data_IF_785168027487
#
_entry.id   IF_785168027487
#
_cell.length_a   1.000
_cell.length_b   1.000
_cell.length_c   1.000
_cell.angle_alpha   90.00
_cell.angle_beta   90.00
_cell.angle_gamma   90.00
#
_symmetry.space_group_name_H-M   'P 1'
#
loop_
_entity.id
_entity.type
_entity.pdbx_description
1 polymer ?
#
# COMPACT_ATOMS: atom_id res chain seq x y z
N UNK A 1 -25.06 18.07 34.95
CA UNK A 1 -26.53 18.61 35.88
C UNK A 1 -26.77 19.78 35.02
N UNK A 2 -27.07 20.02 33.53
CA UNK A 2 -28.82 20.01 32.76
C UNK A 2 -29.59 21.29 33.67
N UNK A 3 -30.24 21.88 33.14
CA UNK A 3 -30.97 22.09 31.47
C UNK A 3 -31.42 22.98 31.31
N UNK A 4 -32.09 23.96 30.68
CA UNK A 4 -33.07 24.73 30.14
C UNK A 4 -32.37 25.88 28.68
N UNK A 5 -32.85 25.60 27.79
CA UNK A 5 -34.54 24.87 26.94
C UNK A 5 -34.49 26.19 26.38
N UNK A 6 -35.55 25.97 25.31
CA UNK A 6 -36.66 26.42 24.05
C UNK A 6 -35.59 26.35 22.49
N UNK A 7 -36.30 25.24 21.83
CA UNK A 7 -37.38 25.55 20.64
C UNK A 7 -37.61 27.06 19.92
N UNK A 8 -38.16 26.63 19.23
CA UNK A 8 -38.59 25.74 17.79
C UNK A 8 -39.29 26.47 17.36
N UNK A 9 -38.66 26.80 15.05
CA UNK A 9 -39.43 27.25 13.93
C UNK A 9 -39.07 26.52 13.16
N UNK A 10 -39.51 25.39 12.54
CA UNK A 10 -39.49 25.01 10.90
C UNK A 10 -40.46 26.10 10.02
N UNK A 11 -40.19 26.24 8.72
CA UNK A 11 -41.05 25.26 7.99
C UNK A 11 -40.56 24.58 6.59
N UNK A 12 -41.40 23.45 6.37
CA UNK A 12 -41.14 22.27 5.86
C UNK A 12 -41.25 22.69 4.45
N UNK A 13 -40.69 21.90 3.62
CA UNK A 13 -40.81 21.60 2.11
C UNK A 13 -40.16 19.97 1.98
N UNK A 14 -40.52 18.94 1.88
CA UNK A 14 -40.99 18.06 0.50
C UNK A 14 -39.20 17.61 -0.28
N UNK A 15 -39.44 16.78 0.22
CA UNK A 15 -39.28 15.35 -0.61
C UNK A 15 -38.08 15.15 -1.62
N UNK A 16 -37.30 14.94 -1.50
CA UNK A 16 -36.46 14.06 -2.22
C UNK A 16 -35.44 12.52 -1.68
N UNK A 17 -35.60 11.91 -1.34
CA UNK A 17 -35.13 10.50 -0.34
C UNK A 17 -33.72 10.58 -1.39
N UNK A 18 -32.64 10.78 -0.70
CA UNK A 18 -31.29 10.83 -1.15
C UNK A 18 -30.95 9.45 0.03
N UNK A 19 -31.30 8.19 -0.62
CA UNK A 19 -30.90 7.06 0.43
C UNK A 19 -29.16 6.83 0.21
N UNK A 20 -28.93 7.38 1.83
CA UNK A 20 -27.94 7.83 2.42
C UNK A 20 -26.96 6.34 2.98
N UNK A 21 -26.78 5.75 1.56
CA UNK A 21 -25.82 4.39 1.66
C UNK A 21 -24.92 5.01 3.38
N UNK A 22 -25.00 4.52 4.13
CA UNK A 22 -23.91 4.69 5.34
C UNK A 22 -22.92 3.67 4.75
N UNK A 23 -21.78 4.30 4.56
CA UNK A 23 -20.65 3.21 4.17
C UNK A 23 -20.11 3.01 5.44
N UNK A 24 -20.25 2.16 5.76
CA UNK A 24 -19.13 0.89 6.64
C UNK A 24 -17.63 0.77 6.70
N UNK A 25 -17.03 1.47 7.68
CA UNK A 25 -15.42 2.01 7.76
C UNK A 25 -14.66 1.06 7.92
N UNK A 26 -14.93 -0.22 7.34
CA UNK A 26 -13.64 -1.05 7.32
C UNK A 26 -13.48 -1.42 5.82
N UNK A 27 -13.20 -1.34 4.74
CA UNK A 27 -13.26 -1.13 3.52
C UNK A 27 -12.34 -0.28 2.46
N UNK A 28 -11.83 -1.30 1.90
CA UNK A 28 -10.81 0.01 0.50
C UNK A 28 -11.74 0.94 0.00
N UNK A 29 -11.36 2.21 0.29
CA UNK A 29 -12.33 3.10 -0.54
C UNK A 29 -11.60 3.89 -2.47
N UNK A 30 -12.28 3.25 -3.03
CA UNK A 30 -12.04 3.36 -4.41
C UNK A 30 -12.61 4.54 -5.14
N UNK A 31 -12.15 5.68 -5.39
CA UNK A 31 -12.65 7.13 -6.01
C UNK A 31 -12.53 6.60 -7.89
N UNK A 32 -11.75 5.63 -8.01
CA UNK A 32 -11.65 5.26 -9.38
C UNK A 32 -12.94 4.62 -10.21
N UNK A 33 -13.83 3.84 -9.38
CA UNK A 33 -14.95 2.94 -10.00
C UNK A 33 -15.47 3.72 -10.84
N UNK A 34 -15.90 5.19 -10.10
CA UNK A 34 -16.91 6.06 -10.88
C UNK A 34 -16.01 7.00 -12.75
N UNK A 35 -15.04 6.88 -12.89
CA UNK A 35 -14.16 6.96 -13.64
C UNK A 35 -14.44 6.86 -14.50
N UNK A 36 -14.61 5.23 -15.07
CA UNK A 36 -14.74 4.37 -16.22
C UNK A 36 -16.03 4.05 -16.18
N UNK A 37 -17.20 5.06 -16.53
CA UNK A 37 -18.51 4.98 -17.03
C UNK A 37 -18.38 5.96 -18.15
N UNK A 38 -16.89 6.90 -18.31
CA UNK A 38 -17.41 7.62 -19.33
C UNK A 38 -16.85 7.81 -20.97
N UNK A 39 -15.59 6.99 -20.92
CA UNK A 39 -15.24 7.04 -21.98
C UNK A 39 -15.60 6.01 -22.75
N UNK A 40 -16.62 6.09 -23.77
CA UNK A 40 -17.15 5.44 -25.11
C UNK A 40 -17.07 6.40 -26.08
N UNK A 41 -16.25 6.65 -27.12
CA UNK A 41 -16.53 7.26 -28.34
C UNK A 41 -16.74 6.22 -30.02
N UNK A 42 -17.59 5.53 -30.71
CA UNK A 42 -18.09 5.63 -31.88
C UNK A 42 -16.69 4.75 -32.83
N UNK A 43 -17.04 3.68 -33.23
CA UNK A 43 -16.63 2.88 -34.69
C UNK A 43 -16.85 1.32 -34.86
N UNK A 44 -17.23 1.56 -36.35
CA UNK A 44 -17.11 -0.31 -37.05
C UNK A 44 -18.64 -1.24 -36.00
N UNK A 45 -19.59 -1.66 -37.05
CA UNK A 45 -20.46 -2.74 -37.35
C UNK A 45 -20.83 -3.88 -36.92
N UNK A 46 -19.45 -4.44 -36.64
CA UNK A 46 -19.09 -6.06 -36.17
C UNK A 46 -18.50 -5.79 -34.57
N UNK A 47 -17.44 -4.96 -34.56
CA UNK A 47 -16.92 -4.82 -33.19
C UNK A 47 -17.61 -3.91 -32.34
N UNK A 48 -18.86 -3.41 -32.48
CA UNK A 48 -20.01 -2.44 -31.71
C UNK A 48 -20.55 -3.30 -31.03
N UNK A 49 -21.29 -4.76 -31.56
CA UNK A 49 -21.86 -5.54 -30.82
C UNK A 49 -21.30 -6.30 -29.69
N UNK A 50 -19.54 -6.78 -30.25
CA UNK A 50 -18.79 -7.01 -28.86
C UNK A 50 -18.31 -6.67 -27.82
N UNK A 51 -17.76 -5.08 -28.54
CA UNK A 51 -17.69 -4.04 -27.11
C UNK A 51 -18.54 -3.50 -26.50
N UNK A 52 -19.60 -3.53 -26.99
CA UNK A 52 -21.03 -3.69 -26.17
C UNK A 52 -21.31 -4.09 -24.82
N UNK A 53 -21.07 -5.79 -25.70
CA UNK A 53 -21.29 -6.92 -24.99
C UNK A 53 -20.46 -7.00 -23.93
N UNK A 54 -19.19 -7.04 -23.98
CA UNK A 54 -17.83 -6.52 -23.37
C UNK A 54 -17.85 -5.33 -22.01
N UNK A 55 -18.11 -4.27 -22.76
CA UNK A 55 -18.67 -3.69 -22.02
C UNK A 55 -20.07 -3.22 -20.82
N UNK A 56 -20.92 -4.17 -21.23
CA UNK A 56 -22.18 -4.13 -20.05
C UNK A 56 -21.57 -5.75 -19.54
N UNK A 57 -21.00 -6.31 -19.54
CA UNK A 57 -20.44 -7.38 -18.48
C UNK A 57 -19.83 -6.53 -17.93
N UNK A 58 -18.77 -6.06 -18.09
CA UNK A 58 -17.75 -5.07 -17.05
C UNK A 58 -18.89 -4.61 -15.96
N UNK A 59 -19.69 -3.82 -16.26
CA UNK A 59 -21.04 -2.82 -16.16
C UNK A 59 -21.43 -3.60 -14.87
N UNK A 60 -21.94 -4.99 -15.36
CA UNK A 60 -22.65 -5.70 -14.57
C UNK A 60 -21.53 -6.60 -13.39
N UNK A 61 -19.96 -6.40 -13.53
CA UNK A 61 -19.10 -7.33 -12.47
C UNK A 61 -19.06 -6.07 -11.05
N UNK A 62 -18.77 -4.31 -12.13
CA UNK A 62 -18.67 -3.75 -11.18
C UNK A 62 -19.92 -3.06 -10.49
N UNK A 63 -21.53 -3.33 -10.50
CA UNK A 63 -22.53 -2.74 -9.70
C UNK A 63 -23.12 -4.28 -8.86
N UNK A 64 -22.12 -5.40 -9.24
CA UNK A 64 -22.12 -6.50 -8.33
C UNK A 64 -21.01 -6.14 -6.99
N UNK A 65 -20.10 -5.98 -7.82
CA UNK A 65 -19.08 -5.34 -6.73
C UNK A 65 -19.63 -4.49 -5.48
N UNK A 66 -20.13 -3.38 -5.64
CA UNK A 66 -20.92 -2.67 -5.42
C UNK A 66 -21.92 -2.57 -4.36
N UNK A 67 -22.88 -3.66 -4.77
CA UNK A 67 -24.17 -4.32 -3.73
C UNK A 67 -22.80 -5.73 -3.18
N UNK A 68 -21.57 -5.90 -3.18
CA UNK A 68 -20.91 -6.93 -1.82
C UNK A 68 -21.46 -8.37 -2.72
N UNK A 69 -21.72 -8.46 -3.82
CA UNK A 69 -22.87 -9.39 -4.45
C UNK A 69 -21.27 -10.53 -5.03
N UNK A 70 -20.46 -10.60 -4.02
CA UNK A 70 -19.28 -11.65 -4.79
C UNK A 70 -19.37 -12.38 -5.49
N UNK A 71 -20.23 -13.73 -4.94
CA UNK A 71 -20.11 -15.01 -6.04
C UNK A 71 -21.05 -14.74 -7.75
N UNK A 72 -21.77 -13.32 -7.60
CA UNK A 72 -22.43 -13.19 -8.86
C UNK A 72 -21.55 -12.41 -9.66
N UNK A 73 -20.53 -11.71 -8.65
CA UNK A 73 -19.56 -10.69 -9.79
C UNK A 73 -18.20 -11.62 -10.02
N UNK A 74 -18.33 -12.86 -9.36
CA UNK A 74 -17.17 -14.02 -10.10
C UNK A 74 -17.97 -14.65 -11.12
N UNK A 75 -19.18 -15.26 -11.14
CA UNK A 75 -19.85 -15.39 -12.70
C UNK A 75 -19.90 -14.95 -13.65
N UNK A 76 -19.92 -13.57 -13.26
CA UNK A 76 -19.60 -12.32 -14.51
C UNK A 76 -18.33 -12.13 -14.79
N UNK A 77 -17.54 -12.15 -14.11
CA UNK A 77 -15.57 -11.98 -13.98
C UNK A 77 -15.38 -13.60 -15.23
N UNK A 78 -16.33 -14.64 -14.69
CA UNK A 78 -15.90 -15.46 -15.66
C UNK A 78 -16.25 -15.40 -17.02
N UNK A 79 -17.84 -14.86 -17.38
CA UNK A 79 -18.37 -14.62 -18.74
C UNK A 79 -17.02 -13.78 -19.12
N UNK A 80 -16.27 -12.67 -18.20
CA UNK A 80 -15.26 -11.47 -19.15
C UNK A 80 -15.01 -11.83 -19.88
N UNK A 81 -13.70 -13.21 -19.30
CA UNK A 81 -12.88 -14.03 -19.49
C UNK A 81 -13.01 -14.39 -20.78
N UNK A 82 -13.61 -15.65 -20.93
CA UNK A 82 -14.32 -15.87 -21.90
C UNK A 82 -14.64 -15.19 -23.13
N UNK A 83 -14.97 -13.97 -23.09
CA UNK A 83 -15.37 -13.11 -24.52
C UNK A 83 -14.04 -12.15 -24.59
N UNK A 84 -13.09 -11.86 -23.64
CA UNK A 84 -11.52 -11.53 -24.11
C UNK A 84 -11.21 -12.46 -24.80
N UNK A 85 -11.08 -14.07 -24.82
CA UNK A 85 -9.88 -14.49 -25.55
C UNK A 85 -10.73 -14.80 -26.91
N UNK A 86 -11.83 -14.12 -27.28
CA UNK A 86 -12.25 -15.14 -29.01
C UNK A 86 -12.13 -13.14 -29.51
N UNK A 87 -11.66 -12.24 -28.82
CA UNK A 87 -11.03 -10.99 -29.41
C UNK A 87 -9.64 -10.38 -29.63
N UNK A 88 -9.47 -9.49 -30.98
CA UNK A 88 -8.16 -9.60 -31.45
C UNK A 88 -7.31 -8.66 -31.07
N UNK A 89 -6.07 -9.01 -31.09
CA UNK A 89 -5.13 -8.46 -30.19
C UNK A 89 -4.48 -7.25 -29.88
N UNK A 90 -5.40 -6.26 -30.05
CA UNK A 90 -5.07 -4.85 -29.76
C UNK A 90 -6.18 -4.52 -28.73
N UNK A 91 -6.82 -5.10 -28.05
CA UNK A 91 -8.03 -5.05 -27.11
C UNK A 91 -7.07 -5.71 -25.90
N UNK A 92 -6.14 -6.55 -26.37
CA UNK A 92 -5.57 -7.18 -25.18
C UNK A 92 -4.43 -5.90 -24.08
N UNK A 93 -4.38 -5.22 -24.16
CA UNK A 93 -3.45 -4.27 -24.04
C UNK A 93 -3.61 -4.24 -22.42
N UNK A 94 -5.07 -3.62 -22.07
CA UNK A 94 -5.56 -2.97 -20.54
C UNK A 94 -6.20 -4.32 -20.16
N UNK A 95 -6.49 -5.35 -21.00
CA UNK A 95 -7.04 -6.61 -20.00
C UNK A 95 -6.76 -6.83 -18.85
N UNK A 96 -5.37 -6.97 -18.64
CA UNK A 96 -4.84 -7.67 -17.56
C UNK A 96 -5.12 -7.26 -16.35
N UNK A 97 -4.72 -5.50 -16.24
CA UNK A 97 -5.19 -5.17 -15.22
C UNK A 97 -6.19 -4.46 -14.90
N UNK A 98 -7.39 -4.56 -15.48
CA UNK A 98 -9.14 -4.71 -15.54
C UNK A 98 -9.21 -6.21 -14.63
N UNK A 99 -8.53 -7.78 -15.40
CA UNK A 99 -8.51 -8.65 -14.80
C UNK A 99 -7.78 -8.78 -13.25
N UNK A 100 -6.71 -7.93 -13.33
CA UNK A 100 -5.92 -8.10 -11.65
C UNK A 100 -6.90 -7.37 -10.77
N UNK A 101 -7.45 -6.07 -11.40
CA UNK A 101 -8.23 -5.14 -10.27
C UNK A 101 -9.48 -5.85 -9.50
N UNK A 102 -10.25 -6.28 -10.59
CA UNK A 102 -11.24 -6.84 -10.44
C UNK A 102 -11.41 -8.02 -9.98
N UNK A 103 -10.35 -8.98 -10.51
CA UNK A 103 -10.28 -10.91 -10.00
C UNK A 103 -9.75 -10.16 -8.25
N UNK A 104 -8.74 -9.89 -7.87
CA UNK A 104 -7.85 -9.96 -7.07
C UNK A 104 -9.22 -9.10 -5.81
N UNK A 105 -10.29 -8.37 -5.88
CA UNK A 105 -10.94 -7.75 -5.10
C UNK A 105 -11.70 -8.81 -5.03
N UNK A 106 -12.49 -9.67 -6.35
CA UNK A 106 -13.53 -10.49 -5.70
C UNK A 106 -12.98 -11.78 -4.71
N UNK A 107 -11.81 -12.12 -5.36
CA UNK A 107 -11.15 -13.65 -4.52
C UNK A 107 -10.90 -13.05 -3.28
N UNK A 108 -10.56 -11.59 -2.81
CA UNK A 108 -10.38 -11.30 -1.75
C UNK A 108 -11.46 -11.38 -0.22
N UNK A 109 -13.03 -11.25 -0.78
CA UNK A 109 -14.36 -11.44 -0.41
C UNK A 109 -15.15 -12.66 -0.57
N UNK A 110 -14.48 -12.66 -1.79
CA UNK A 110 -15.40 -14.50 -2.18
C UNK A 110 -15.19 -15.56 -0.90
N UNK A 111 -16.55 -15.93 0.04
CA UNK A 111 -16.73 -16.90 0.71
C UNK A 111 -15.42 -18.32 0.83
N UNK A 112 -15.64 -19.14 -0.68
CA UNK A 112 -14.71 -19.79 -1.22
C UNK A 112 -13.61 -20.15 -1.50
N UNK A 113 -13.02 -17.97 -1.53
CA UNK A 113 -11.67 -18.11 -2.13
C UNK A 113 -10.47 -18.67 -0.99
N UNK A 114 -9.49 -19.02 -1.18
CA UNK A 114 -8.37 -19.29 -0.49
C UNK A 114 -7.08 -18.61 -0.87
N UNK A 115 -6.10 -18.71 0.55
CA UNK A 115 -4.74 -18.38 0.27
C UNK A 115 -4.00 -18.84 -1.16
N UNK A 116 -4.33 -20.20 -1.43
CA UNK A 116 -3.83 -20.86 -2.20
C UNK A 116 -4.40 -20.38 -3.98
N UNK A 117 -5.74 -20.20 -4.01
CA UNK A 117 -6.46 -19.83 -5.21
C UNK A 117 -6.19 -18.08 -5.45
N UNK A 118 -5.65 -17.63 -4.40
CA UNK A 118 -4.99 -16.05 -4.24
C UNK A 118 -4.12 -15.43 -5.04
N UNK A 119 -3.00 -16.81 -4.58
CA UNK A 119 -1.76 -16.93 -5.12
C UNK A 119 -1.27 -17.64 -6.03
N UNK A 120 -2.28 -18.36 -6.56
CA UNK A 120 -2.68 -18.67 -7.95
C UNK A 120 -2.25 -18.11 -8.98
N UNK A 121 -4.21 -17.12 -8.67
CA UNK A 121 -4.26 -16.37 -9.30
C UNK A 121 -3.19 -15.33 -9.49
N UNK A 122 -2.77 -14.36 -8.64
CA UNK A 122 -1.63 -13.46 -8.66
C UNK A 122 -0.21 -13.55 -9.36
N UNK A 123 0.10 -15.00 -9.42
CA UNK A 123 1.15 -15.60 -9.65
C UNK A 123 0.96 -15.99 -11.59
N UNK A 124 -0.11 -16.02 -11.76
CA UNK A 124 -0.90 -15.92 -13.15
C UNK A 124 -0.88 -14.39 -13.76
N UNK A 125 -1.42 -13.52 -12.83
CA UNK A 125 -1.29 -12.33 -13.19
C UNK A 125 -0.13 -11.44 -13.38
N UNK A 126 0.79 -11.77 -12.51
CA UNK A 126 2.31 -11.49 -12.62
C UNK A 126 2.98 -11.79 -13.81
N UNK A 127 2.42 -13.23 -14.80
CA UNK A 127 3.14 -13.52 -15.86
C UNK A 127 2.49 -13.06 -17.64
N UNK A 128 1.28 -12.73 -17.02
CA UNK A 128 0.39 -12.00 -17.62
C UNK A 128 0.69 -10.25 -18.12
N UNK A 129 1.68 -10.53 -19.43
CA UNK A 129 1.59 -9.20 -19.66
C UNK A 129 3.17 -8.35 -18.46
N UNK A 130 4.41 -8.11 -19.27
CA UNK A 130 5.84 -8.03 -18.71
C UNK A 130 5.95 -6.58 -18.11
N UNK A 131 4.59 -5.43 -17.64
CA UNK A 131 4.93 -4.51 -17.91
C UNK A 131 4.17 -4.36 -16.15
N UNK A 132 3.41 -4.99 -15.80
CA UNK A 132 2.22 -5.34 -14.67
C UNK A 132 3.34 -5.92 -13.08
N UNK A 133 4.62 -7.00 -13.60
CA UNK A 133 4.32 -7.75 -12.76
C UNK A 133 4.97 -7.16 -10.74
N UNK A 134 5.80 -5.90 -11.20
CA UNK A 134 6.18 -5.12 -10.18
C UNK A 134 4.94 -4.76 -9.11
N UNK A 135 3.59 -4.04 -10.07
CA UNK A 135 2.74 -3.57 -9.49
C UNK A 135 1.77 -4.73 -8.30
N UNK A 136 1.57 -5.97 -9.43
CA UNK A 136 1.08 -6.93 -9.03
C UNK A 136 2.15 -7.46 -7.71
N UNK A 137 2.97 -7.99 -7.88
CA UNK A 137 3.77 -8.08 -6.96
C UNK A 137 3.70 -7.48 -5.32
N UNK A 138 3.73 -6.24 -5.85
CA UNK A 138 3.57 -5.37 -4.23
C UNK A 138 2.08 -5.73 -3.64
N UNK A 139 1.41 -5.68 -4.87
CA UNK A 139 -0.25 -5.60 -4.13
C UNK A 139 -0.69 -7.25 -3.19
N UNK A 140 0.04 -8.12 -4.11
CA UNK A 140 0.20 -9.38 -3.88
C UNK A 140 0.92 -9.64 -2.19
N UNK A 141 1.87 -9.07 -2.14
CA UNK A 141 2.79 -8.49 -1.19
C UNK A 141 2.02 -8.21 0.42
N UNK A 142 0.71 -7.14 0.19
CA UNK A 142 0.33 -6.27 0.96
C UNK A 142 -1.11 -7.48 1.33
N UNK A 143 -1.43 -8.44 0.54
CA UNK A 143 -2.50 -8.98 1.17
C UNK A 143 -1.68 -10.63 1.49
N UNK A 144 -0.49 -10.96 1.33
CA UNK A 144 0.05 -11.96 2.19
C UNK A 144 0.55 -11.30 3.74
N UNK A 145 0.77 -9.98 3.62
CA UNK A 145 0.90 -9.67 4.97
C UNK A 145 -0.17 -9.65 5.61
N UNK A 146 -1.34 -8.95 5.11
CA UNK A 146 -2.70 -9.14 5.94
C UNK A 146 -3.21 -10.29 6.24
N UNK A 147 -2.65 -11.42 5.92
CA UNK A 147 -3.10 -12.66 6.20
C UNK A 147 -1.76 -13.38 7.21
N UNK A 148 -0.90 -12.37 7.77
CA UNK A 148 0.22 -12.82 8.71
C UNK A 148 1.08 -13.47 7.77
N UNK A 149 1.58 -13.41 6.52
CA UNK A 149 2.15 -14.70 5.70
C UNK A 149 3.51 -13.24 5.88
N UNK A 150 4.70 -13.25 6.60
CA UNK A 150 5.51 -11.84 6.41
C UNK A 150 6.49 -12.82 5.36
N UNK A 151 6.84 -13.75 5.78
CA UNK A 151 8.22 -14.34 4.74
C UNK A 151 7.79 -14.93 3.75
N UNK A 152 6.38 -14.67 3.14
CA UNK A 152 6.04 -14.88 2.00
C UNK A 152 5.88 -13.62 1.35
N UNK A 153 5.66 -12.63 2.06
CA UNK A 153 5.63 -11.54 2.16
C UNK A 153 6.75 -10.75 1.17
N UNK A 154 8.07 -11.22 2.40
CA UNK A 154 9.26 -11.17 1.64
C UNK A 154 10.11 -11.66 0.79
N UNK A 155 9.69 -12.88 0.70
CA UNK A 155 9.99 -13.64 -0.71
C UNK A 155 9.99 -12.89 -1.52
N UNK A 156 8.10 -13.06 -2.02
CA UNK A 156 7.66 -11.93 -3.40
C UNK A 156 8.63 -10.76 -3.48
N UNK A 157 8.15 -9.87 -2.64
CA UNK A 157 9.23 -8.25 -2.95
C UNK A 157 10.69 -8.47 -3.16
N UNK A 158 11.53 -9.86 -2.70
CA UNK A 158 12.78 -9.98 -3.09
C UNK A 158 13.17 -10.51 -4.73
N UNK A 159 11.72 -11.01 -5.07
CA UNK A 159 11.90 -11.27 -6.38
C UNK A 159 11.36 -9.99 -7.02
N UNK A 160 10.65 -9.32 -6.83
CA UNK A 160 9.95 -8.28 -7.75
C UNK A 160 11.34 -7.30 -7.96
N UNK A 161 12.13 -7.25 -6.75
CA UNK A 161 13.13 -5.99 -6.35
C UNK A 161 14.48 -6.56 -7.90
N UNK A 162 14.73 -7.87 -7.84
CA UNK A 162 15.31 -8.75 -8.80
C UNK A 162 14.52 -8.56 -10.43
N UNK A 163 13.88 -8.22 -10.43
CA UNK A 163 12.75 -7.98 -11.97
C UNK A 163 13.65 -7.00 -13.31
N UNK A 164 14.18 -7.20 -14.01
CA UNK A 164 14.79 -6.78 -15.11
C UNK A 164 14.40 -6.04 -16.53
N UNK A 165 12.96 -6.70 -16.28
CA UNK A 165 12.43 -6.61 -17.96
C UNK A 165 11.48 -5.64 -18.48
N UNK A 166 11.47 -4.88 -19.46
CA UNK A 166 10.52 -3.73 -19.89
C UNK A 166 11.25 -2.40 -20.09
N UNK A 167 10.91 -1.56 -20.41
CA UNK A 167 11.62 -0.21 -20.78
C UNK A 167 11.49 0.63 -19.25
N UNK A 168 12.76 1.29 -19.31
CA UNK A 168 12.82 1.98 -18.13
C UNK A 168 12.11 3.41 -17.90
N UNK A 169 11.10 3.59 -17.28
CA UNK A 169 10.20 4.45 -17.34
C UNK A 169 10.31 4.84 -15.75
N UNK A 170 10.02 6.36 -15.71
CA UNK A 170 10.08 6.90 -14.28
C UNK A 170 8.88 6.20 -13.22
N UNK A 171 7.68 5.89 -14.30
CA UNK A 171 6.62 4.81 -13.23
C UNK A 171 7.27 3.59 -12.55
N UNK A 172 8.08 2.87 -13.21
CA UNK A 172 8.94 1.59 -12.84
C UNK A 172 9.97 1.91 -11.71
N UNK A 173 10.46 3.20 -12.19
CA UNK A 173 11.52 3.60 -10.57
C UNK A 173 10.54 3.58 -9.85
N UNK A 174 9.63 4.11 -9.63
CA UNK A 174 8.70 4.60 -8.54
C UNK A 174 8.43 3.33 -8.05
N UNK A 175 7.73 2.26 -8.85
CA UNK A 175 7.51 1.20 -8.35
C UNK A 175 8.68 0.20 -7.51
N UNK A 176 9.74 0.32 -8.20
CA UNK A 176 10.70 -0.19 -7.56
C UNK A 176 11.29 0.33 -6.61
N UNK A 177 11.40 1.95 -6.39
CA UNK A 177 11.38 2.46 -4.80
C UNK A 177 10.27 1.51 -3.86
N UNK A 178 9.05 2.00 -4.40
CA UNK A 178 7.98 1.06 -3.26
C UNK A 178 8.42 -0.14 -2.77
N UNK A 179 8.81 -0.95 -4.13
CA UNK A 179 8.73 -2.25 -3.41
C UNK A 179 10.08 -2.39 -2.16
N UNK A 180 11.05 -1.45 -2.72
CA UNK A 180 12.55 -1.63 -1.77
C UNK A 180 11.84 -1.20 -0.36
N UNK A 181 11.44 -0.32 -0.18
CA UNK A 181 10.89 0.42 0.65
C UNK A 181 9.74 -0.69 1.74
N UNK A 182 8.94 -1.34 1.04
CA UNK A 182 7.67 -2.06 2.28
C UNK A 182 9.20 -3.36 2.38
N UNK A 183 9.92 -4.11 1.54
CA UNK A 183 10.78 -4.77 1.96
C UNK A 183 11.84 -4.21 2.94
N UNK A 184 11.99 -2.96 2.91
CA UNK A 184 13.04 -2.53 3.76
C UNK A 184 12.23 -2.77 5.80
N UNK A 185 10.52 -2.33 5.20
CA UNK A 185 9.58 -2.64 6.66
C UNK A 185 9.61 -3.52 6.56
N UNK A 186 9.67 -4.41 5.96
CA UNK A 186 9.10 -5.87 6.48
C UNK A 186 10.58 -6.51 7.48
N UNK A 187 11.82 -6.13 6.91
CA UNK A 187 13.03 -6.42 7.55
C UNK A 187 13.27 -5.59 8.73
N UNK A 188 12.81 -4.37 8.73
CA UNK A 188 12.49 -3.67 10.24
C UNK A 188 11.68 -4.24 10.96
N UNK A 189 10.76 -4.76 10.78
CA UNK A 189 9.75 -5.52 11.59
C UNK A 189 10.53 -7.02 12.13
N UNK A 190 10.96 -7.68 11.33
CA UNK A 190 11.94 -8.63 11.16
C UNK A 190 12.68 -8.31 12.54
N UNK A 191 13.84 -7.59 12.05
CA UNK A 191 14.97 -6.80 13.23
C UNK A 191 14.18 -6.47 14.69
N UNK A 192 12.88 -5.90 14.57
CA UNK A 192 12.02 -5.43 15.58
C UNK A 192 11.94 -6.07 16.66
N UNK A 193 11.41 -7.55 16.00
CA UNK A 193 10.91 -9.14 16.91
C UNK A 193 12.15 -9.09 17.66
N UNK A 194 13.13 -9.39 16.98
CA UNK A 194 14.59 -9.82 17.42
C UNK A 194 15.00 -9.07 18.65
N UNK A 195 15.09 -7.94 18.58
CA UNK A 195 15.42 -6.67 19.42
C UNK A 195 14.43 -6.96 20.49
N UNK A 196 13.27 -6.87 20.65
CA UNK A 196 11.91 -7.39 21.93
C UNK A 196 12.67 -8.61 22.03
N UNK A 197 13.07 -9.81 21.09
CA UNK A 197 13.68 -11.25 21.95
C UNK A 197 14.82 -11.22 22.74
N UNK A 198 15.95 -10.02 22.40
CA UNK A 198 17.15 -9.82 22.78
C UNK A 198 16.85 -8.96 23.96
N UNK A 199 16.04 -8.37 24.30
CA UNK A 199 15.70 -7.62 25.83
C UNK A 199 15.05 -8.91 26.98
N UNK A 200 15.01 -10.07 26.27
CA UNK A 200 14.40 -10.84 27.10
C UNK A 200 15.41 -11.78 27.86
N UNK A 201 16.88 -11.51 27.15
CA UNK A 201 18.08 -12.53 27.60
C UNK A 201 18.70 -11.62 28.35
N UNK A 202 19.39 -12.87 29.42
CA UNK A 202 20.55 -12.01 30.02
C UNK A 202 22.11 -11.74 29.30
N UNK A 203 22.45 -10.49 29.71
CA UNK A 203 23.35 -9.71 28.89
C UNK A 203 24.88 -10.66 28.51
N UNK A 204 25.19 -11.24 30.03
CA UNK A 204 25.98 -12.47 30.46
C UNK A 204 26.00 -14.00 29.66
N UNK A 205 24.82 -14.49 28.96
CA UNK A 205 24.05 -15.52 27.92
C UNK A 205 25.02 -15.68 26.84
N UNK A 206 25.39 -16.76 26.45
CA UNK A 206 26.73 -16.82 25.07
C UNK A 206 25.07 -17.40 24.45
N UNK A 207 23.74 -16.71 24.34
CA UNK A 207 22.99 -16.76 23.42
C UNK A 207 22.79 -15.49 23.22
N UNK A 208 23.02 -14.45 24.02
CA UNK A 208 22.73 -13.50 23.55
C UNK A 208 23.99 -12.67 22.90
N UNK A 209 25.46 -13.14 23.08
CA UNK A 209 26.05 -12.72 22.46
C UNK A 209 25.94 -13.40 20.78
N UNK A 210 25.44 -14.46 20.74
CA UNK A 210 25.00 -14.85 19.50
C UNK A 210 24.10 -14.28 18.55
N UNK A 211 22.75 -14.08 19.45
CA UNK A 211 21.21 -13.03 19.19
C UNK A 211 22.01 -11.80 18.54
N UNK A 212 22.83 -11.30 19.70
CA UNK A 212 23.15 -9.88 19.14
C UNK A 212 23.92 -9.63 17.89
N UNK A 213 24.97 -10.54 17.80
CA UNK A 213 25.73 -10.72 16.33
C UNK A 213 24.91 -11.23 15.01
N UNK A 214 23.83 -11.88 14.98
CA UNK A 214 23.23 -12.03 14.04
C UNK A 214 22.15 -11.08 13.94
N UNK A 215 21.79 -9.93 14.77
CA UNK A 215 20.88 -9.08 14.47
C UNK A 215 21.66 -8.06 13.71
N UNK A 216 22.90 -7.73 14.30
CA UNK A 216 23.87 -6.78 13.53
C UNK A 216 23.87 -6.86 12.20
N UNK A 217 24.10 -8.37 12.00
CA UNK A 217 24.45 -8.68 10.21
C UNK A 217 23.18 -7.96 9.20
N UNK A 218 22.11 -8.72 10.02
CA UNK A 218 20.75 -8.24 9.31
C UNK A 218 20.09 -6.84 9.41
N UNK A 219 20.68 -5.89 10.60
CA UNK A 219 20.20 -4.62 10.79
C UNK A 219 20.99 -4.13 9.84
N UNK A 220 21.95 -4.25 9.10
CA UNK A 220 22.94 -3.88 7.97
C UNK A 220 22.02 -3.53 6.76
N UNK A 221 21.96 -4.78 6.19
CA UNK A 221 21.01 -4.55 4.53
C UNK A 221 19.89 -4.04 4.92
N UNK A 222 19.02 -4.13 6.43
CA UNK A 222 17.78 -3.14 6.33
C UNK A 222 17.94 -1.42 6.33
N UNK A 223 19.10 -1.29 6.94
CA UNK A 223 19.76 0.00 6.91
C UNK A 223 19.87 1.00 5.77
N UNK A 224 20.43 0.14 5.11
CA UNK A 224 21.18 0.42 3.57
C UNK A 224 19.77 0.89 2.42
N UNK A 225 18.62 0.10 2.77
CA UNK A 225 17.54 0.53 1.66
C UNK A 225 16.50 1.46 2.13
N UNK A 226 16.47 1.31 3.21
CA UNK A 226 15.88 2.70 4.62
C UNK A 226 16.60 3.89 4.19
N UNK A 227 17.75 3.84 4.31
CA UNK A 227 18.55 5.26 4.31
C UNK A 227 18.37 5.62 2.63
N UNK A 228 18.54 4.78 1.68
CA UNK A 228 18.54 5.28 -0.43
C UNK A 228 17.16 5.60 -0.30
N UNK A 229 16.06 4.92 0.48
CA UNK A 229 14.31 5.94 0.24
C UNK A 229 14.15 6.85 0.28
N UNK A 230 14.80 6.94 1.98
CA UNK A 230 14.42 8.76 2.55
C UNK A 230 15.25 9.69 2.25
N UNK A 231 16.22 9.44 1.42
CA UNK A 231 16.74 10.38 0.57
C UNK A 231 15.83 10.97 -0.41
N UNK A 232 14.58 10.17 -1.20
CA UNK A 232 14.17 10.43 -2.38
C UNK A 232 12.79 11.73 -1.66
N UNK A 233 12.60 12.90 -2.39
CA UNK A 233 11.63 13.77 -2.12
C UNK A 233 10.70 12.69 -2.24
N UNK A 234 9.83 13.03 -0.35
CA UNK A 234 8.17 12.55 -0.42
C UNK A 234 7.85 12.08 0.82
N UNK A 235 6.78 11.82 1.08
CA UNK A 235 6.31 11.91 2.44
C UNK A 235 6.48 10.34 3.18
N UNK A 236 7.68 10.23 3.91
CA UNK A 236 8.59 8.57 4.31
C UNK A 236 7.87 8.51 5.42
N UNK A 237 7.12 8.79 6.48
CA UNK A 237 6.53 8.89 7.61
C UNK A 237 7.03 7.63 8.40
N UNK A 238 6.19 6.09 7.88
CA UNK A 238 6.87 5.56 8.55
C UNK A 238 8.00 4.85 8.31
N UNK A 239 9.18 5.25 6.90
CA UNK A 239 10.12 4.37 7.03
C UNK A 239 11.34 5.74 7.64
N UNK A 240 11.10 7.10 7.91
CA UNK A 240 12.14 7.74 8.63
C UNK A 240 11.57 7.14 10.36
N UNK A 241 10.81 6.97 10.57
CA UNK A 241 10.83 6.53 12.11
C UNK A 241 11.25 5.03 11.98
N UNK A 242 11.11 4.00 11.30
CA UNK A 242 11.62 3.20 11.39
C UNK A 242 13.29 2.64 11.43
N UNK A 243 13.77 4.04 10.42
CA UNK A 243 15.53 4.26 10.12
C UNK A 243 16.11 4.92 11.69
N UNK A 244 15.35 5.84 12.08
CA UNK A 244 15.85 6.46 13.09
C UNK A 244 16.09 5.83 14.15
N UNK A 245 15.08 5.06 14.60
CA UNK A 245 14.89 3.91 15.81
C UNK A 245 15.96 2.89 15.81
N UNK A 246 16.69 2.51 14.15
CA UNK A 246 18.00 1.56 14.00
C UNK A 246 19.14 2.62 14.43
N UNK A 247 19.01 3.80 14.21
CA UNK A 247 19.86 4.75 13.91
C UNK A 247 20.39 4.89 15.65
N UNK A 248 19.23 5.26 16.70
CA UNK A 248 18.94 5.27 17.97
C UNK A 248 19.36 3.92 18.72
N UNK A 249 19.34 2.92 18.41
CA UNK A 249 19.44 1.65 18.80
C UNK A 249 21.03 0.81 18.68
N UNK A 250 21.95 1.79 17.29
CA UNK A 250 23.15 1.62 17.48
C UNK A 250 24.02 2.44 17.88
N UNK A 251 23.34 3.37 18.77
CA UNK A 251 24.35 4.81 19.45
C UNK A 251 24.16 5.64 18.17
N UNK A 252 23.61 6.06 17.15
CA UNK A 252 24.07 7.12 16.26
C UNK A 252 22.97 8.37 16.29
N UNK A 253 23.26 8.72 17.07
CA UNK A 253 22.27 9.97 17.73
C UNK A 253 22.76 11.08 16.53
N UNK A 254 24.11 11.43 15.82
CA UNK A 254 23.96 12.29 15.22
C UNK A 254 23.38 12.23 13.59
N UNK A 255 23.24 10.53 13.06
CA UNK A 255 22.58 10.57 12.08
C UNK A 255 21.46 10.37 12.52
N UNK A 256 20.75 9.81 13.51
CA UNK A 256 18.92 10.28 13.80
C UNK A 256 19.19 11.54 13.55
N UNK A 257 19.47 12.52 14.23
CA UNK A 257 19.47 13.86 14.49
C UNK A 257 19.28 14.53 12.52
N UNK A 258 20.07 14.16 12.10
CA UNK A 258 20.52 14.56 10.50
C UNK A 258 19.32 14.34 9.65
N UNK A 259 18.73 12.91 9.76
CA UNK A 259 17.91 12.14 9.28
C UNK A 259 16.34 13.37 9.15
N UNK A 260 16.00 13.18 10.66
CA UNK A 260 14.78 14.27 11.70
C UNK A 260 15.32 15.53 10.74
N UNK A 261 16.05 16.44 11.02
CA UNK A 261 16.56 17.60 10.22
C UNK A 261 15.89 17.94 9.47
N UNK A 262 16.77 17.08 8.33
CA UNK A 262 16.16 16.83 6.90
C UNK A 262 15.25 16.74 6.02
N UNK A 263 14.65 15.85 7.37
CA UNK A 263 13.26 15.85 6.60
C UNK A 263 12.21 16.24 6.95
N UNK A 264 12.85 17.51 7.92
CA UNK A 264 11.62 19.02 8.41
C UNK A 264 12.24 19.91 7.62
N UNK A 265 13.04 19.80 6.90
CA UNK A 265 13.44 21.22 6.73
C UNK A 265 13.87 21.55 5.03
N UNK A 266 14.87 20.16 4.59
CA UNK A 266 15.08 20.09 3.39
C UNK A 266 13.76 20.17 2.30
N UNK A 267 13.76 21.68 1.09
CA UNK A 267 13.11 22.31 0.96
C UNK A 267 12.74 21.56 -0.66
N UNK A 268 13.14 20.86 -1.22
CA UNK A 268 13.01 19.20 -1.65
C UNK A 268 12.29 18.45 -1.21
N UNK A 269 11.72 17.86 -0.02
CA UNK A 269 10.79 17.53 0.03
C UNK A 269 9.76 18.09 0.67
N UNK A 270 8.50 17.80 0.05
CA UNK A 270 6.99 18.05 0.46
C UNK A 270 6.78 18.46 1.86
N UNK A 271 6.08 19.40 2.04
CA UNK A 271 5.69 19.87 3.42
C UNK A 271 4.91 19.14 3.83
N UNK A 272 5.60 18.31 5.47
CA UNK A 272 5.22 17.20 6.62
C UNK A 272 5.28 18.04 8.02
N UNK A 273 3.70 18.28 8.22
CA UNK A 273 4.03 18.78 9.23
C UNK A 273 4.41 17.67 10.79
N UNK A 274 4.09 16.30 10.03
CA UNK A 274 4.60 15.07 11.23
C UNK A 274 6.19 15.17 10.94
N UNK A 275 7.21 15.19 10.41
CA UNK A 275 8.39 15.97 10.72
C UNK A 275 8.46 16.45 11.32
N UNK A 276 8.03 17.38 11.66
CA UNK A 276 8.51 18.47 13.04
C UNK A 276 8.03 18.09 14.04
N UNK A 277 6.85 17.18 14.20
CA UNK A 277 6.51 16.37 15.37
C UNK A 277 8.02 15.54 15.90
N UNK A 278 8.57 14.60 14.93
CA UNK A 278 9.19 13.62 14.91
C UNK A 278 10.69 14.07 15.66
N UNK A 279 10.87 15.57 15.02
CA UNK A 279 12.24 16.09 15.14
C UNK A 279 12.37 17.21 16.54
N UNK A 280 11.03 17.36 17.20
CA UNK A 280 10.53 17.86 18.20
C UNK A 280 10.98 16.87 19.15
N UNK A 281 10.11 15.43 19.14
CA UNK A 281 10.44 14.46 19.91
C UNK A 281 11.81 13.62 20.57
N UNK A 282 12.47 13.87 19.55
CA UNK A 282 13.98 13.71 19.25
C UNK A 282 14.86 14.49 20.23
N UNK A 283 14.32 15.76 19.77
CA UNK A 283 15.13 16.86 20.72
C UNK A 283 14.63 16.84 21.98
N UNK A 284 13.39 16.63 22.62
CA UNK A 284 13.33 16.44 23.82
C UNK A 284 13.53 15.46 24.66
N UNK A 285 14.20 14.13 23.86
CA UNK A 285 14.73 12.97 24.43
C UNK A 285 16.09 13.45 24.70
N UNK A 286 16.98 14.18 24.07
CA UNK A 286 18.18 14.64 24.06
C UNK A 286 18.02 16.18 25.25
N UNK A 287 17.03 16.60 26.02
CA UNK A 287 17.10 17.20 27.04
C UNK A 287 17.22 19.02 25.98
N UNK A 288 17.35 19.16 24.91
CA UNK A 288 17.12 20.09 24.24
C UNK A 288 16.63 21.20 25.01
N UNK A 289 16.82 22.90 24.52
CA UNK A 289 16.17 23.87 25.26
C UNK A 289 14.90 24.07 25.01
N UNK A 290 14.42 24.62 25.90
CA UNK A 290 12.53 24.94 25.10
C UNK A 290 12.48 25.95 24.02
N UNK A 291 13.59 27.17 23.86
CA UNK A 291 13.38 27.52 22.97
C UNK A 291 13.75 26.73 21.42
N UNK A 292 14.96 26.41 21.31
CA UNK A 292 14.78 24.97 20.44
C UNK A 292 13.54 24.41 20.14
N UNK A 293 12.78 23.52 21.36
CA UNK A 293 12.01 23.11 21.10
C UNK A 293 10.46 23.36 20.58
N UNK A 294 10.61 25.00 20.82
CA UNK A 294 9.48 25.67 19.81
C UNK A 294 9.45 26.51 18.87
N UNK A 295 10.79 26.31 18.30
CA UNK A 295 11.33 26.58 16.98
C UNK A 295 11.19 25.98 16.35
N UNK A 296 11.50 24.51 16.54
CA UNK A 296 11.01 23.15 15.00
C UNK A 296 9.07 23.18 15.22
N UNK A 297 8.57 24.11 15.98
CA UNK A 297 7.48 23.91 15.55
C UNK A 297 6.65 24.88 14.72
N UNK A 298 7.29 25.94 14.97
CA UNK A 298 6.90 27.24 14.04
C UNK A 298 7.00 27.01 12.40
N UNK A 299 6.02 25.86 11.53
CA UNK A 299 6.01 25.97 10.47
C UNK A 299 4.78 26.96 9.71
#
# INVERSE_FOLDING_TARGET
MSDFSEELVRPTTEDEQGETCVLSGTGMCFPWLQKHIETVATGGKREKDFAQTTSACLSFIQEALLKHQWQQAAEYMHSYLQILEDSDSNKRQGAPEIIWRLGSEILYYHPKSSLETFNTFADRMKNIGVMNYLKISLQHALYLLHHGLLEDANRNLSQAETWRYGEKSSSKEVLINLIQAYKGLLQYYTWSKKKMELSQLDEDDYAYNTASQNMLNHSWKTSINLCALIQIPGVWDPFVKSYVEMLEFYGDQDGAREVLTNYAYDEKFPSNPNAHIYLYGFLKRERAPREKLISVLKV
#
